data_IF_724049285310
#
_entry.id   IF_724049285310
#
_cell.length_a   1.000
_cell.length_b   1.000
_cell.length_c   1.000
_cell.angle_alpha   90.00
_cell.angle_beta   90.00
_cell.angle_gamma   90.00
#
_symmetry.space_group_name_H-M   'P 1'
#
loop_
_entity.id
_entity.type
_entity.pdbx_description
1 polymer ?
#
# COMPACT_ATOMS: atom_id res chain seq x y z
N UNK A 1 -3.82 -19.59 10.99
CA UNK A 1 -3.06 -19.65 9.83
C UNK A 1 -3.37 -18.35 8.81
N UNK A 2 -5.43 -18.63 8.26
CA UNK A 2 -5.52 -17.51 7.76
C UNK A 2 -5.48 -15.39 8.09
N UNK A 3 -5.95 -16.16 9.76
CA UNK A 3 -5.98 -14.58 9.97
C UNK A 3 -4.16 -14.07 10.60
N UNK A 4 -3.46 -15.16 10.65
CA UNK A 4 -2.50 -15.04 10.40
C UNK A 4 -1.14 -14.12 9.71
N UNK A 5 -1.78 -14.52 8.93
CA UNK A 5 -1.37 -13.81 7.18
C UNK A 5 -1.39 -12.89 6.77
N UNK A 6 -2.71 -12.42 7.52
CA UNK A 6 -3.36 -10.71 7.16
C UNK A 6 -3.01 -10.78 8.15
N UNK A 7 -2.46 -10.84 9.08
CA UNK A 7 -1.91 -9.84 10.36
C UNK A 7 -0.22 -8.92 9.95
N UNK A 8 0.63 -10.59 9.41
CA UNK A 8 1.75 -10.12 8.93
C UNK A 8 2.23 -9.35 7.76
N UNK A 9 1.38 -9.50 6.59
CA UNK A 9 1.03 -8.77 5.50
C UNK A 9 0.85 -7.37 6.03
N UNK A 10 -0.16 -7.13 7.01
CA UNK A 10 -0.72 -5.99 7.40
C UNK A 10 0.36 -5.19 7.99
N UNK A 11 1.06 -5.59 9.01
CA UNK A 11 2.69 -5.19 9.75
C UNK A 11 3.40 -4.96 8.55
N UNK A 12 3.37 -5.64 7.79
CA UNK A 12 4.75 -5.69 6.74
C UNK A 12 4.54 -4.10 6.00
N UNK A 13 2.89 -3.78 5.50
CA UNK A 13 3.26 -2.72 4.54
C UNK A 13 3.36 -1.53 5.33
N UNK A 14 2.43 -1.71 6.59
CA UNK A 14 2.49 -0.49 8.01
C UNK A 14 3.88 0.12 8.03
N UNK A 15 4.69 -1.09 8.00
CA UNK A 15 6.16 -0.81 8.41
C UNK A 15 6.79 -0.13 7.16
N UNK A 16 6.83 -0.38 6.06
CA UNK A 16 6.86 0.16 4.30
C UNK A 16 7.13 0.90 4.57
N UNK A 17 5.34 1.40 4.94
CA UNK A 17 4.83 3.35 4.88
C UNK A 17 5.68 3.95 6.07
N UNK A 18 5.81 3.34 7.09
CA UNK A 18 6.70 4.64 8.09
C UNK A 18 7.94 4.39 7.69
N UNK A 19 8.47 3.87 7.23
CA UNK A 19 10.02 3.29 6.70
C UNK A 19 9.81 4.98 5.58
N UNK A 20 8.93 4.73 4.40
CA UNK A 20 8.89 6.10 3.72
C UNK A 20 8.77 7.38 3.89
N UNK A 21 7.83 7.12 4.92
CA UNK A 21 7.38 8.57 5.79
C UNK A 21 8.94 9.41 6.53
N UNK A 22 9.37 8.00 7.09
CA UNK A 22 10.75 8.30 8.05
C UNK A 22 11.86 8.96 7.13
N UNK A 23 12.34 8.52 5.48
CA UNK A 23 12.82 8.68 4.61
C UNK A 23 12.98 10.14 3.98
N UNK A 24 10.93 10.41 3.80
CA UNK A 24 10.68 11.56 3.22
C UNK A 24 10.85 12.80 4.30
N UNK A 25 11.13 12.48 5.78
CA UNK A 25 10.93 14.05 6.57
C UNK A 25 9.36 14.08 7.03
N UNK A 26 8.77 13.26 6.60
CA UNK A 26 7.13 13.03 7.25
C UNK A 26 7.57 12.42 8.68
N UNK A 27 6.75 13.91 9.78
CA UNK A 27 7.25 13.66 11.25
C UNK A 27 6.01 12.53 12.20
N UNK A 28 6.40 12.43 12.91
CA UNK A 28 5.23 11.44 13.72
C UNK A 28 5.15 10.01 13.16
N UNK A 29 4.50 8.99 14.07
CA UNK A 29 3.84 7.57 13.46
C UNK A 29 2.85 7.39 13.06
N UNK A 30 2.75 6.67 12.02
CA UNK A 30 1.43 6.25 11.73
C UNK A 30 0.09 6.39 12.37
N UNK A 31 -0.05 6.15 13.25
CA UNK A 31 -0.89 6.30 14.61
C UNK A 31 -0.92 7.19 15.01
N UNK A 32 -0.36 8.44 14.45
CA UNK A 32 -0.62 9.86 15.19
C UNK A 32 -1.25 10.88 13.87
N UNK A 33 -1.75 10.35 13.05
CA UNK A 33 -2.09 10.90 11.86
C UNK A 33 -3.78 11.07 11.82
N UNK A 34 -4.30 12.20 12.47
CA UNK A 34 -5.75 12.50 12.49
C UNK A 34 -6.54 12.91 11.30
N UNK A 35 -5.47 13.33 10.40
CA UNK A 35 -5.98 14.41 9.23
C UNK A 35 -6.17 13.41 8.42
N UNK A 36 -7.92 12.92 7.63
CA UNK A 36 -7.63 11.52 6.66
C UNK A 36 -6.88 12.64 4.92
N UNK A 37 -6.99 13.42 4.55
CA UNK A 37 -6.83 13.99 3.63
C UNK A 37 -5.12 14.16 3.56
N UNK A 38 -4.59 14.59 4.66
CA UNK A 38 -3.33 14.19 4.81
C UNK A 38 -2.87 12.83 4.50
N UNK A 39 -3.34 11.87 5.27
CA UNK A 39 -3.03 10.52 4.84
C UNK A 39 -3.22 10.05 3.43
N UNK A 40 -4.43 10.48 2.79
CA UNK A 40 -4.77 10.28 1.16
C UNK A 40 -3.16 10.64 0.54
N UNK A 41 -2.83 11.72 0.57
CA UNK A 41 -1.67 12.47 0.24
C UNK A 41 -0.32 11.80 0.00
N UNK A 42 -0.10 11.20 1.38
CA UNK A 42 0.94 10.64 1.94
C UNK A 42 0.63 9.09 1.04
N UNK A 43 -0.13 8.50 0.92
CA UNK A 43 -0.48 7.31 0.29
C UNK A 43 -0.17 7.65 -1.35
N UNK A 44 -0.88 8.76 -1.94
CA UNK A 44 -0.67 8.65 -3.20
C UNK A 44 0.74 9.31 -3.50
N UNK A 45 1.25 10.12 -2.61
CA UNK A 45 3.10 10.21 -2.62
C UNK A 45 3.76 8.71 -2.93
N UNK A 46 3.44 7.89 -1.51
CA UNK A 46 4.26 6.65 -1.96
C UNK A 46 3.95 6.20 -2.77
N UNK A 47 2.33 5.00 -3.07
CA UNK A 47 2.02 4.24 -4.05
C UNK A 47 2.53 4.53 -5.24
N UNK A 48 2.88 5.83 -6.09
CA UNK A 48 3.77 6.67 -7.10
C UNK A 48 5.04 6.05 -6.70
N UNK A 49 5.77 5.73 -5.68
CA UNK A 49 7.50 5.36 -5.70
C UNK A 49 7.43 4.06 -5.58
N UNK A 50 6.60 3.60 -4.76
CA UNK A 50 7.12 2.12 -3.73
C UNK A 50 7.57 1.47 -5.03
N UNK A 51 8.71 0.25 -4.15
CA UNK A 51 9.34 -0.32 -5.57
C UNK A 51 9.78 -1.63 -4.05
N UNK A 52 10.12 -2.48 -4.52
CA UNK A 52 10.84 -3.79 -3.21
C UNK A 52 11.73 -3.40 -3.08
N UNK A 53 12.63 -3.65 -1.99
CA UNK A 53 13.66 -3.50 -1.62
C UNK A 53 14.79 -3.62 -2.00
N UNK A 54 15.03 -4.51 -3.31
CA UNK A 54 16.27 -4.92 -4.44
C UNK A 54 15.53 -3.67 -5.48
N UNK A 55 14.62 -2.72 -5.42
CA UNK A 55 14.50 -1.99 -6.47
C UNK A 55 13.60 -2.04 -7.50
N UNK A 56 13.19 -3.68 -7.81
CA UNK A 56 11.98 -4.47 -8.62
C UNK A 56 10.32 -4.01 -8.06
N UNK A 57 10.03 -3.90 -9.81
CA UNK A 57 8.68 -3.67 -9.25
C UNK A 57 7.76 -4.30 -8.47
N UNK A 58 6.55 -4.03 -7.99
CA UNK A 58 5.36 -4.95 -7.67
C UNK A 58 4.65 -5.64 -8.72
N UNK A 59 4.40 -6.95 -7.90
CA UNK A 59 3.09 -7.60 -9.04
C UNK A 59 1.67 -7.03 -9.16
N UNK A 60 1.07 -7.21 -9.61
CA UNK A 60 -0.20 -6.18 -9.97
C UNK A 60 -0.85 -7.08 -8.58
N UNK A 61 -0.28 -8.30 -8.38
CA UNK A 61 -1.43 -9.24 -6.73
C UNK A 61 -0.79 -8.13 -5.78
N UNK A 62 0.50 -7.93 -5.72
CA UNK A 62 0.85 -7.56 -4.78
C UNK A 62 0.76 -6.25 -4.06
N UNK A 63 0.32 -5.38 -4.93
CA UNK A 63 -0.48 -4.05 -4.72
C UNK A 63 -1.63 -4.01 -4.55
N UNK A 64 -2.30 -5.25 -4.46
CA UNK A 64 -3.38 -5.24 -4.39
C UNK A 64 -3.61 -5.43 -3.06
N UNK A 65 -2.46 -6.75 -3.03
CA UNK A 65 -2.71 -6.85 -1.83
C UNK A 65 -2.60 -6.17 -0.17
N UNK A 66 -1.70 -5.06 -0.92
CA UNK A 66 -0.92 -4.04 -0.06
C UNK A 66 -2.16 -2.99 0.36
N UNK A 67 -2.72 -2.88 -0.66
CA UNK A 67 -4.14 -1.88 -0.82
C UNK A 67 -4.84 -2.43 0.29
N UNK A 68 -5.21 -3.51 0.05
CA UNK A 68 -6.08 -4.10 1.20
C UNK A 68 -5.50 -4.27 2.60
N UNK A 69 -4.50 -4.33 2.55
CA UNK A 69 -4.02 -4.54 4.22
C UNK A 69 -3.98 -3.08 4.96
N UNK A 70 -4.22 -1.81 3.87
CA UNK A 70 -4.37 -0.44 4.62
C UNK A 70 -5.66 -0.22 5.09
N UNK A 71 -6.01 -0.66 3.76
CA UNK A 71 -7.81 -0.37 4.11
C UNK A 71 -8.11 -1.42 5.06
N UNK A 72 -7.74 -2.29 5.51
CA UNK A 72 -7.76 -3.02 7.24
C UNK A 72 -7.63 -2.46 8.39
N UNK A 73 -6.21 -1.38 7.72
CA UNK A 73 -5.62 -0.81 9.20
C UNK A 73 -6.21 0.16 9.32
N UNK A 74 -6.64 1.33 8.21
CA UNK A 74 -6.88 2.52 8.37
C UNK A 74 -8.25 2.80 8.56
N UNK A 75 -9.43 1.58 7.73
CA UNK A 75 -10.96 1.76 7.97
C UNK A 75 -11.10 1.02 9.01
N UNK A 76 -10.43 -0.48 9.25
CA UNK A 76 -11.06 -1.27 10.60
C UNK A 76 -10.11 -0.76 11.56
N UNK A 77 -8.76 -0.65 12.13
CA UNK A 77 -8.74 -0.57 13.31
C UNK A 77 -8.56 1.27 13.35
N UNK A 78 -7.85 2.14 13.06
CA UNK A 78 -7.68 3.59 12.94
C UNK A 78 -9.23 4.09 12.75
N UNK A 79 -10.17 3.53 12.17
CA UNK A 79 -11.19 4.00 11.59
C UNK A 79 -11.08 5.32 11.07
N UNK A 80 -10.20 5.68 10.39
CA UNK A 80 -9.72 6.97 9.85
C UNK A 80 -10.38 7.35 8.53
N UNK A 81 -10.40 6.33 7.41
CA UNK A 81 -10.29 6.38 5.96
C UNK A 81 -10.94 5.37 5.32
N UNK A 82 -11.87 5.01 4.68
CA UNK A 82 -12.10 3.54 3.66
C UNK A 82 -11.34 3.87 2.40
N UNK A 83 -10.04 3.65 2.21
CA UNK A 83 -9.65 3.55 0.98
C UNK A 83 -10.23 3.08 -0.31
N UNK A 84 -11.53 1.88 0.18
CA UNK A 84 -11.95 1.31 -0.80
C UNK A 84 -13.27 2.04 -1.47
N UNK A 85 -13.36 3.23 -0.57
CA UNK A 85 -14.53 4.38 -1.44
C UNK A 85 -13.65 5.05 -2.51
N UNK A 86 -13.97 4.50 -3.78
CA UNK A 86 -13.01 4.86 -5.35
C UNK A 86 -13.80 6.47 -5.66
N UNK A 87 -15.44 6.50 -5.01
CA UNK A 87 -15.31 7.97 -5.39
C UNK A 87 -14.97 9.19 -4.37
N UNK A 88 -14.76 8.55 -2.85
CA UNK A 88 -14.00 9.69 -1.97
C UNK A 88 -12.97 9.68 -2.32
N UNK A 89 -11.91 9.02 -3.14
CA UNK A 89 -10.90 8.63 -3.08
C UNK A 89 -10.07 8.89 -4.35
N UNK A 90 -10.32 9.94 -5.33
CA UNK A 90 -10.72 10.03 -6.69
C UNK A 90 -8.93 9.80 -7.28
N UNK A 91 -7.96 10.78 -6.79
CA UNK A 91 -6.81 10.35 -6.90
C UNK A 91 -6.15 9.46 -6.86
N UNK A 92 -6.31 8.60 -5.06
CA UNK A 92 -5.93 7.80 -4.95
C UNK A 92 -6.10 6.44 -6.13
N UNK A 93 -6.95 6.48 -6.26
CA UNK A 93 -7.37 5.22 -7.50
C UNK A 93 -6.93 5.98 -8.84
N UNK A 94 -7.18 6.83 -9.32
CA UNK A 94 -6.27 7.38 -10.50
C UNK A 94 -4.92 7.10 -10.68
N UNK A 95 -4.02 7.39 -9.40
CA UNK A 95 -2.39 6.36 -8.85
C UNK A 95 -2.37 5.24 -9.51
N UNK A 96 -3.50 4.52 -8.35
CA UNK A 96 -3.24 3.06 -8.30
C UNK A 96 -3.39 2.32 -9.70
N UNK A 97 -4.79 3.31 -10.47
CA UNK A 97 -4.84 2.50 -11.48
C UNK A 97 -3.62 2.80 -12.75
N UNK A 98 -3.23 3.84 -12.71
CA UNK A 98 -1.99 4.24 -13.46
C UNK A 98 -0.77 3.53 -13.00
N UNK A 99 -0.54 2.94 -12.24
CA UNK A 99 0.25 1.75 -11.70
C UNK A 99 0.47 0.79 -12.13
N UNK A 100 -0.92 -0.40 -11.88
CA UNK A 100 -1.70 -1.91 -12.27
C UNK A 100 -1.40 -1.61 -13.54
N UNK A 101 -1.94 -0.18 -14.60
CA UNK A 101 -1.95 -0.66 -16.09
C UNK A 101 -0.33 -0.75 -16.83
N UNK A 102 0.28 0.06 -15.71
CA UNK A 102 1.91 0.43 -16.51
C UNK A 102 2.38 -1.34 -16.07
N UNK A 103 2.11 -1.83 -14.69
CA UNK A 103 2.62 -2.76 -14.34
C UNK A 103 2.19 -3.78 -15.38
N UNK A 104 0.71 -3.91 -15.62
CA UNK A 104 0.43 -5.25 -16.44
C UNK A 104 0.88 -4.99 -18.02
N UNK A 105 1.36 -4.04 -18.76
CA UNK A 105 1.60 -3.91 -19.74
C UNK A 105 3.24 -4.38 -19.96
N UNK A 106 3.96 -4.10 -18.60
CA UNK A 106 5.49 -4.83 -18.31
C UNK A 106 5.71 -6.37 -18.24
N UNK A 107 4.60 -6.43 -17.58
CA UNK A 107 4.23 -8.36 -17.67
C UNK A 107 4.57 -8.90 -16.21
N UNK A 108 4.14 -7.57 -15.19
CA UNK A 108 3.80 -7.49 -14.11
C UNK A 108 2.26 -7.85 -13.65
N UNK A 109 1.55 -8.17 -14.09
CA UNK A 109 0.18 -8.73 -14.32
C UNK A 109 0.36 -9.91 -14.26
N UNK A 110 -1.07 -10.37 -14.24
CA UNK A 110 -0.98 -12.15 -13.63
C UNK A 110 -0.70 -12.78 -14.72
N UNK A 111 0.62 -13.59 -14.36
CA UNK A 111 0.89 -14.90 -14.99
C UNK A 111 0.80 -15.49 -13.68
N UNK A 112 -0.48 -16.74 -14.02
CA UNK A 112 -0.46 -17.45 -12.45
C UNK A 112 0.55 -17.04 -11.39
N UNK A 113 0.82 -16.73 -10.10
CA UNK A 113 1.31 -16.88 -9.37
C UNK A 113 1.55 -15.99 -8.33
N UNK A 114 0.94 -15.57 -7.33
CA UNK A 114 1.11 -14.68 -6.09
C UNK A 114 2.31 -15.03 -5.97
N UNK A 115 3.50 -13.55 -6.21
CA UNK A 115 4.44 -13.74 -5.32
C UNK A 115 4.09 -12.55 -4.24
N UNK A 116 3.90 -13.14 -3.35
CA UNK A 116 3.75 -12.88 -1.76
C UNK A 116 5.36 -11.92 -1.67
N UNK A 117 4.82 -10.65 -0.96
CA UNK A 117 6.12 -10.11 -0.74
C UNK A 117 7.16 -10.99 -0.01
N UNK A 118 8.05 -11.74 -0.95
CA UNK A 118 9.76 -12.34 -0.03
C UNK A 118 9.93 -11.20 0.45
N UNK A 119 9.80 -11.71 1.99
CA UNK A 119 10.66 -11.10 3.15
C UNK A 119 11.65 -12.07 3.05
N UNK A 120 13.19 -11.38 2.56
CA UNK A 120 14.32 -11.75 3.05
C UNK A 120 14.43 -11.80 4.40
N UNK A 121 14.42 -13.14 5.25
CA UNK A 121 14.97 -13.51 6.30
C UNK A 121 15.94 -12.51 7.18
#
# INVERSE_FOLDING_TARGET
MLKEITSLQKKSVTSQFEKYRKDTNLHGELSDISNPKQLEEELCKYFTVCRKANSDEYSVASLQSAINAFNQYFNGEIKLIDLNNKKAHPDLWCILNRKIKTLSASGYGEANGSDALTIDE
#
